data_IF_985987543896
#
_entry.id   IF_985987543896
#
_cell.length_a   1.000
_cell.length_b   1.000
_cell.length_c   1.000
_cell.angle_alpha   90.00
_cell.angle_beta   90.00
_cell.angle_gamma   90.00
#
_symmetry.space_group_name_H-M   'P 1'
#
loop_
_entity.id
_entity.type
_entity.pdbx_description
1 polymer ?
#
# COMPACT_ATOMS: atom_id res chain seq x y z
N UNK A 1 19.27 3.62 25.22
CA UNK A 1 18.75 2.38 25.64
C UNK A 1 17.55 2.11 25.39
N UNK A 2 16.31 2.86 24.84
CA UNK A 2 15.66 2.81 24.32
C UNK A 2 15.20 2.28 22.95
N UNK A 3 16.47 2.33 21.87
CA UNK A 3 17.11 2.16 20.92
C UNK A 3 17.47 0.92 20.65
N UNK A 4 17.66 0.21 21.86
CA UNK A 4 18.32 -0.86 21.69
C UNK A 4 17.28 -2.41 22.57
N UNK A 5 16.51 -1.68 22.97
CA UNK A 5 15.37 -2.28 23.27
C UNK A 5 14.47 -2.50 22.19
N UNK A 6 14.48 -1.55 21.55
CA UNK A 6 13.49 -1.51 19.94
C UNK A 6 14.02 -2.25 19.32
N UNK A 7 15.59 -2.23 19.35
CA UNK A 7 15.51 -3.65 17.98
C UNK A 7 15.99 -4.87 18.44
N UNK A 8 16.27 -5.37 19.46
CA UNK A 8 15.60 -6.34 20.81
C UNK A 8 14.72 -6.84 20.65
N UNK A 9 13.66 -6.12 20.69
CA UNK A 9 11.76 -6.63 20.12
C UNK A 9 11.61 -7.35 18.94
N UNK A 10 12.42 -6.43 17.39
CA UNK A 10 12.26 -6.37 16.40
C UNK A 10 12.80 -7.65 15.74
N UNK A 11 13.49 -8.05 16.18
CA UNK A 11 14.89 -9.71 16.53
C UNK A 11 13.50 -10.96 17.04
N UNK A 12 13.19 -10.65 18.11
CA UNK A 12 12.59 -11.40 19.15
C UNK A 12 11.10 -11.66 17.99
N UNK A 13 10.96 -11.55 17.47
CA UNK A 13 9.50 -11.24 16.66
C UNK A 13 10.02 -12.24 15.24
N UNK A 14 10.89 -11.69 14.86
CA UNK A 14 11.43 -12.53 13.66
C UNK A 14 11.97 -13.77 14.23
N UNK A 15 12.50 -13.64 15.24
CA UNK A 15 12.68 -15.45 16.02
C UNK A 15 11.34 -16.36 16.30
N UNK A 16 10.52 -15.66 16.78
CA UNK A 16 9.01 -16.28 17.14
C UNK A 16 8.58 -16.23 16.10
N UNK A 17 8.88 -15.93 14.13
CA UNK A 17 7.76 -15.88 13.19
C UNK A 17 7.07 -15.43 12.75
N UNK A 18 6.69 -14.08 13.90
CA UNK A 18 5.61 -13.22 13.89
C UNK A 18 5.68 -12.23 12.87
N UNK A 19 4.15 -12.14 12.42
CA UNK A 19 4.16 -11.27 11.21
C UNK A 19 3.48 -9.98 11.76
N UNK A 20 3.88 -8.81 11.22
CA UNK A 20 3.11 -7.50 11.24
C UNK A 20 2.04 -6.87 10.33
N UNK A 21 0.65 -6.59 10.88
CA UNK A 21 0.08 -6.02 9.97
C UNK A 21 -0.33 -4.46 10.47
N UNK A 22 0.15 -3.14 9.99
CA UNK A 22 0.49 -1.83 10.09
C UNK A 22 -0.65 -1.17 9.22
N UNK A 23 -1.56 -0.45 9.80
CA UNK A 23 -2.61 -0.03 9.60
C UNK A 23 -2.15 1.70 9.44
N UNK A 24 -1.84 2.17 8.25
CA UNK A 24 -1.30 3.69 8.27
C UNK A 24 -2.20 4.79 8.24
N UNK A 25 -3.75 4.52 7.49
CA UNK A 25 -4.42 5.33 7.60
C UNK A 25 -5.37 5.76 8.85
N UNK A 26 -5.49 4.78 9.40
CA UNK A 26 -6.07 5.10 11.19
C UNK A 26 -4.99 5.65 12.11
N UNK A 27 -4.02 4.75 11.72
CA UNK A 27 -3.04 5.14 12.69
C UNK A 27 -2.56 6.77 13.14
N UNK A 28 -2.23 7.34 11.60
CA UNK A 28 -1.88 9.18 11.59
C UNK A 28 -2.97 9.69 11.63
N UNK A 29 -4.26 9.19 11.51
CA UNK A 29 -5.35 9.92 12.23
C UNK A 29 -5.65 9.69 13.37
N UNK A 30 -5.31 8.98 14.45
CA UNK A 30 -5.87 8.22 16.03
C UNK A 30 -4.89 8.94 16.87
N UNK A 31 -3.29 8.88 16.60
CA UNK A 31 -2.40 8.78 16.99
C UNK A 31 -2.03 10.35 17.16
N UNK A 32 -1.91 10.53 18.80
CA UNK A 32 -2.44 12.48 19.30
C UNK A 32 -3.08 12.92 19.11
N UNK A 33 -4.58 12.40 18.48
CA UNK A 33 -5.14 13.26 18.03
C UNK A 33 -6.23 14.36 19.08
N UNK A 34 -5.80 13.98 20.27
CA UNK A 34 -6.34 15.20 21.50
C UNK A 34 -5.14 15.89 22.15
N UNK A 35 -3.64 15.70 21.51
CA UNK A 35 -2.44 16.15 21.93
C UNK A 35 -2.79 17.48 21.63
N UNK A 36 -2.25 18.53 22.40
CA UNK A 36 -1.46 20.04 21.67
C UNK A 36 -0.30 19.90 20.92
N UNK A 37 0.10 20.94 20.49
CA UNK A 37 1.38 21.34 19.48
C UNK A 37 2.54 21.04 20.42
N UNK A 38 3.70 20.20 19.97
CA UNK A 38 3.53 19.79 18.81
C UNK A 38 2.95 18.40 19.06
N UNK A 39 2.24 17.78 17.99
CA UNK A 39 1.14 16.72 17.96
C UNK A 39 2.37 15.27 18.25
N UNK A 40 2.24 14.21 18.08
CA UNK A 40 2.61 12.98 18.78
C UNK A 40 2.18 12.70 16.66
N UNK A 41 2.93 11.56 16.70
CA UNK A 41 2.25 11.30 14.99
C UNK A 41 3.36 9.12 14.95
N UNK A 42 3.08 8.43 16.10
CA UNK A 42 3.49 7.39 16.26
C UNK A 42 2.77 6.56 15.38
N UNK A 43 3.97 5.66 14.84
CA UNK A 43 3.92 5.05 13.51
C UNK A 43 4.35 3.66 13.77
N UNK A 44 3.89 2.53 13.15
CA UNK A 44 4.44 1.01 13.00
C UNK A 44 6.04 1.34 12.76
N UNK A 45 7.08 1.00 13.16
CA UNK A 45 8.56 1.22 12.90
C UNK A 45 8.53 0.19 11.50
N UNK A 46 7.89 0.30 10.42
CA UNK A 46 7.89 -0.78 8.81
C UNK A 46 8.97 -0.77 8.53
N UNK A 47 9.80 0.01 8.73
CA UNK A 47 11.25 -0.29 7.75
C UNK A 47 11.95 -0.82 8.79
N UNK A 48 12.69 -0.75 9.99
CA UNK A 48 13.01 -1.32 11.00
C UNK A 48 12.70 -3.04 10.96
N UNK A 49 11.44 -2.91 10.82
CA UNK A 49 10.85 -4.37 10.92
C UNK A 49 10.98 -5.14 9.38
N UNK A 50 11.66 -4.34 8.56
CA UNK A 50 11.18 -5.24 7.57
C UNK A 50 12.78 -5.13 6.79
N UNK A 51 13.74 -4.27 7.59
CA UNK A 51 15.52 -4.75 7.82
C UNK A 51 15.33 -5.60 8.03
N UNK A 52 14.92 -6.00 9.88
CA UNK A 52 14.90 -7.77 10.86
C UNK A 52 14.64 -8.54 9.73
N UNK A 53 13.94 -8.55 8.73
CA UNK A 53 13.58 -9.59 8.31
C UNK A 53 11.79 -9.73 8.44
N UNK A 54 10.99 -9.10 8.94
CA UNK A 54 9.59 -9.24 9.64
C UNK A 54 8.81 -8.77 8.80
N UNK A 55 7.81 -9.84 8.33
CA UNK A 55 7.03 -9.66 7.55
C UNK A 55 5.90 -8.47 7.43
N UNK A 56 6.29 -7.53 7.04
CA UNK A 56 5.19 -6.38 7.42
C UNK A 56 3.86 -6.20 6.08
N UNK A 57 2.45 -6.41 6.35
CA UNK A 57 1.45 -6.25 5.79
C UNK A 57 1.06 -4.57 6.25
N UNK A 58 0.13 -4.23 5.33
CA UNK A 58 -0.39 -3.04 5.16
C UNK A 58 -2.00 -3.22 5.30
N UNK A 59 -2.60 -2.79 6.39
CA UNK A 59 -3.75 -3.15 6.16
C UNK A 59 -5.40 -1.85 6.70
N UNK A 60 -6.32 -1.45 5.67
CA UNK A 60 -6.96 -0.91 6.06
C UNK A 60 -7.46 -0.13 7.62
N UNK A 61 -7.91 -1.21 8.50
CA UNK A 61 -8.87 -1.07 9.60
C UNK A 61 -10.26 -0.53 9.27
N UNK A 62 -10.11 0.43 9.22
CA UNK A 62 -11.90 0.90 9.82
C UNK A 62 -11.59 1.59 8.31
N UNK A 63 -12.95 1.37 7.55
CA UNK A 63 -13.61 2.23 6.53
C UNK A 63 -14.99 2.63 6.54
N UNK A 64 -15.31 4.23 6.74
CA UNK A 64 -16.24 5.03 7.05
C UNK A 64 -17.59 4.05 7.95
N UNK A 65 -16.44 3.85 8.49
CA UNK A 65 -16.92 3.74 10.05
C UNK A 65 -17.15 5.04 11.63
N UNK A 66 -17.30 4.69 13.03
CA UNK A 66 -17.55 5.24 13.94
C UNK A 66 -16.29 6.06 14.21
N UNK A 67 -15.27 4.77 13.79
CA UNK A 67 -13.83 5.31 14.25
C UNK A 67 -12.94 6.18 13.51
N UNK A 68 -12.87 5.76 12.03
CA UNK A 68 -13.02 6.47 11.10
C UNK A 68 -13.54 6.59 9.90
N UNK A 69 -13.97 7.78 9.37
CA UNK A 69 -15.03 8.30 8.61
C UNK A 69 -14.63 8.58 7.45
N UNK A 70 -13.07 7.81 6.91
CA UNK A 70 -12.76 7.76 5.95
C UNK A 70 -12.61 6.86 5.50
N UNK A 71 -11.71 7.08 3.77
CA UNK A 71 -11.21 5.74 3.29
C UNK A 71 -12.42 4.93 2.50
N UNK A 72 -11.66 4.51 1.26
CA UNK A 72 -12.35 4.05 0.03
C UNK A 72 -12.37 2.28 0.09
N UNK A 73 -11.72 1.85 0.91
CA UNK A 73 -11.60 0.31 1.25
C UNK A 73 -10.19 -0.20 -0.48
N UNK A 74 -9.15 1.09 -1.07
CA UNK A 74 -8.81 1.12 -1.57
C UNK A 74 -7.55 0.81 -1.10
N UNK A 75 -6.51 -0.84 -1.20
CA UNK A 75 -5.47 -1.11 -0.59
C UNK A 75 -4.22 -0.44 -1.32
N UNK A 76 -4.29 0.26 -2.34
CA UNK A 76 -3.67 1.34 -3.29
C UNK A 76 -3.34 2.98 -2.31
N UNK A 77 -4.27 3.11 -1.82
CA UNK A 77 -4.76 4.49 -1.16
C UNK A 77 -3.86 4.16 0.28
N UNK A 78 -3.93 2.83 0.65
CA UNK A 78 -2.95 2.43 1.95
C UNK A 78 -1.86 2.22 1.75
N UNK A 79 -1.17 1.89 1.08
CA UNK A 79 -0.22 2.23 0.38
C UNK A 79 0.81 2.81 0.13
N UNK A 80 -0.03 3.87 -0.33
CA UNK A 80 0.60 5.43 -0.74
C UNK A 80 0.33 5.81 1.06
N UNK A 81 -0.32 6.04 1.67
CA UNK A 81 -0.08 6.40 2.59
C UNK A 81 0.75 5.71 3.57
N UNK A 82 0.82 4.78 3.33
CA UNK A 82 2.18 3.67 3.83
C UNK A 82 3.27 3.82 4.07
N UNK A 83 3.53 4.55 2.60
CA UNK A 83 4.85 5.20 1.81
C UNK A 83 5.06 6.60 2.31
N UNK A 84 4.26 7.38 2.54
CA UNK A 84 4.61 8.41 3.13
C UNK A 84 4.48 8.63 4.63
N UNK A 85 3.85 8.05 5.44
CA UNK A 85 3.95 8.23 6.61
C UNK A 85 5.38 7.23 7.47
N UNK A 86 5.54 6.42 6.75
CA UNK A 86 7.26 5.43 7.21
C UNK A 86 8.23 6.13 6.15
N UNK A 87 7.81 7.18 5.61
CA UNK A 87 9.24 7.86 4.58
C UNK A 87 9.61 6.79 3.31
N UNK A 88 8.87 5.74 3.07
CA UNK A 88 9.61 4.45 2.10
C UNK A 88 9.40 5.07 0.39
N UNK A 89 10.27 6.44 0.20
CA UNK A 89 10.21 6.88 -0.64
C UNK A 89 11.36 6.70 -2.04
N UNK A 90 12.06 5.90 -1.63
CA UNK A 90 13.19 5.28 -2.50
C UNK A 90 12.10 4.18 -3.66
N UNK A 91 13.09 4.25 -4.72
CA UNK A 91 12.04 3.21 -5.82
C UNK A 91 11.63 1.49 -5.43
N UNK A 92 13.09 1.10 -4.56
CA UNK A 92 12.54 -0.20 -4.24
C UNK A 92 11.40 0.06 -3.04
N UNK A 93 12.15 0.92 -1.85
CA UNK A 93 10.81 1.34 -0.79
C UNK A 93 9.61 1.08 -1.10
N UNK A 94 9.28 1.59 -2.35
CA UNK A 94 7.79 2.06 -3.32
C UNK A 94 7.44 0.29 -3.80
N UNK A 95 8.11 -0.27 -4.14
CA UNK A 95 8.10 -1.59 -3.95
C UNK A 95 7.82 -2.70 -3.17
N UNK A 96 8.25 -1.98 -1.91
CA UNK A 96 8.00 -2.92 -1.11
C UNK A 96 6.61 -2.59 -0.34
N UNK A 97 6.19 -1.18 -0.29
CA UNK A 97 4.73 -0.59 -0.22
C UNK A 97 3.80 -1.53 -1.13
N UNK A 98 4.18 -1.67 -2.38
CA UNK A 98 3.29 -2.51 -3.33
C UNK A 98 3.27 -3.56 -2.86
N UNK A 99 4.09 -4.31 -2.45
CA UNK A 99 3.73 -5.77 -2.12
C UNK A 99 3.47 -6.05 -0.98
N UNK A 100 3.63 -4.78 0.46
CA UNK A 100 2.88 -5.31 2.01
C UNK A 100 1.54 -4.90 1.34
N UNK A 101 0.95 -4.68 0.51
CA UNK A 101 -0.42 -4.90 0.09
C UNK A 101 -0.89 -5.81 -0.91
N UNK A 102 0.09 -6.36 -1.36
CA UNK A 102 -0.46 -7.51 -2.46
C UNK A 102 0.29 -9.45 -1.82
N UNK A 103 1.37 -9.17 -2.06
CA UNK A 103 2.17 -10.78 -1.54
C UNK A 103 2.44 -11.00 -0.44
N UNK A 104 2.18 -9.84 0.56
CA UNK A 104 3.03 -9.92 1.53
C UNK A 104 1.63 -10.26 2.40
N UNK A 105 0.63 -9.53 2.33
CA UNK A 105 -0.91 -9.97 3.11
C UNK A 105 -1.30 -11.52 2.64
N UNK A 106 -0.91 -12.06 1.92
CA UNK A 106 -1.14 -13.23 0.66
C UNK A 106 -0.38 -14.15 1.67
N UNK A 107 0.53 -14.13 1.82
CA UNK A 107 1.67 -14.86 2.56
C UNK A 107 1.34 -15.16 3.62
N UNK A 108 0.74 -13.83 4.45
CA UNK A 108 0.91 -14.12 5.53
C UNK A 108 -0.78 -14.84 6.24
N UNK A 109 -1.67 -14.42 5.30
CA UNK A 109 -3.11 -15.33 5.43
C UNK A 109 -2.97 -16.56 4.67
N UNK A 110 -1.49 -17.14 3.86
CA UNK A 110 -1.26 -18.55 3.83
C UNK A 110 -2.39 -18.91 2.50
N UNK A 111 -2.46 -17.80 1.29
CA UNK A 111 -3.33 -18.20 0.74
C UNK A 111 -3.20 -18.72 -0.79
N UNK A 112 -3.54 -19.83 -0.69
CA UNK A 112 -2.86 -20.71 -2.28
C UNK A 112 -3.25 -20.28 -3.60
N UNK A 113 -2.56 -20.65 -4.41
CA UNK A 113 -2.66 -20.33 -5.76
C UNK A 113 -2.73 -18.41 -5.81
N UNK A 114 -2.19 -17.74 -4.87
CA UNK A 114 -1.80 -16.30 -5.30
C UNK A 114 -1.00 -16.05 -5.99
N UNK A 115 -1.08 -15.24 -6.57
CA UNK A 115 0.60 -15.18 -7.89
C UNK A 115 0.01 -14.46 -9.26
N UNK A 116 0.64 -14.44 -10.45
CA UNK A 116 0.79 -13.70 -11.79
C UNK A 116 1.34 -15.12 -12.26
N UNK A 117 1.49 -16.57 -11.93
CA UNK A 117 1.99 -17.33 -11.87
C UNK A 117 1.12 -18.39 -12.87
N UNK A 118 1.41 -18.97 -13.74
CA UNK A 118 0.90 -20.02 -14.27
C UNK A 118 0.32 -21.48 -13.35
N UNK A 119 -0.31 -21.47 -13.34
CA UNK A 119 -1.39 -22.44 -12.35
C UNK A 119 -2.29 -21.51 -11.17
N UNK A 120 -1.93 -20.50 -10.92
CA UNK A 120 -2.42 -19.55 -10.13
C UNK A 120 -3.30 -19.23 -10.33
N UNK A 121 -4.83 -18.46 -9.50
CA UNK A 121 -6.37 -18.21 -9.79
C UNK A 121 -5.84 -16.98 -10.18
N UNK A 122 -6.91 -16.85 -11.14
CA UNK A 122 -6.55 -15.70 -12.01
C UNK A 122 -7.50 -14.48 -11.22
N UNK A 123 -7.01 -14.12 -10.07
CA UNK A 123 -7.51 -12.99 -8.82
C UNK A 123 -6.43 -12.24 -9.27
N UNK A 124 -6.89 -11.09 -10.84
CA UNK A 124 -5.75 -9.80 -11.16
C UNK A 124 -6.93 -8.41 -10.72
N UNK A 125 -6.29 -7.34 -10.73
CA UNK A 125 -6.40 -5.77 -10.69
C UNK A 125 -5.35 -5.66 -11.61
N UNK A 126 -6.56 -4.58 -12.88
CA UNK A 126 -5.31 -4.15 -13.70
C UNK A 126 -5.34 -2.65 -13.71
N UNK A 127 -4.42 -1.83 -13.50
CA UNK A 127 -4.04 -0.28 -13.16
C UNK A 127 -3.72 -0.05 -14.19
N UNK A 128 -4.11 1.59 -14.56
CA UNK A 128 -3.92 2.21 -15.05
C UNK A 128 -2.12 2.95 -15.05
N UNK A 129 -1.21 2.03 -14.75
CA UNK A 129 0.18 2.19 -14.23
C UNK A 129 0.43 1.63 -15.48
N UNK A 130 2.13 2.20 -15.71
CA UNK A 130 3.03 1.09 -16.34
C UNK A 130 4.08 0.15 -15.25
N UNK A 131 3.87 0.26 -14.33
CA UNK A 131 4.88 -0.32 -13.43
C UNK A 131 4.10 -0.35 -11.57
N UNK A 132 4.48 -0.88 -10.20
CA UNK A 132 4.30 -0.53 -9.18
C UNK A 132 4.36 1.30 -8.42
N UNK A 133 5.63 1.43 -9.25
CA UNK A 133 6.11 2.72 -8.43
C UNK A 133 5.22 3.72 -9.02
N UNK A 134 4.83 3.93 -10.24
CA UNK A 134 3.64 4.41 -10.99
C UNK A 134 2.41 4.61 -10.10
N UNK A 135 1.97 3.42 -10.24
CA UNK A 135 1.01 2.63 -9.10
C UNK A 135 0.99 3.73 -7.91
N UNK A 136 1.52 3.77 -7.60
CA UNK A 136 1.43 4.12 -6.27
C UNK A 136 1.67 5.65 -6.06
N UNK A 137 2.48 6.37 -6.97
CA UNK A 137 2.73 7.83 -7.44
C UNK A 137 1.57 8.51 -8.11
N UNK A 138 0.71 7.67 -9.12
CA UNK A 138 -0.06 8.18 -9.56
C UNK A 138 -1.97 7.71 -8.98
N UNK A 139 -1.39 6.67 -7.65
CA UNK A 139 -2.72 6.54 -7.40
C UNK A 139 -3.71 5.91 -8.79
N UNK A 140 -3.00 5.23 -9.19
CA UNK A 140 -3.65 4.63 -10.58
C UNK A 140 -4.96 4.03 -10.49
N UNK A 141 -5.95 4.18 -11.52
CA UNK A 141 -6.99 3.83 -11.75
C UNK A 141 -7.03 2.53 -12.06
N UNK A 142 -8.22 1.54 -11.31
CA UNK A 142 -8.55 0.56 -11.44
C UNK A 142 -9.56 0.40 -13.11
N UNK A 143 -8.58 -0.12 -14.11
CA UNK A 143 -9.56 -0.77 -15.24
C UNK A 143 -10.25 -1.60 -15.19
N UNK A 144 -9.76 -2.92 -14.54
CA UNK A 144 -10.28 -3.86 -14.62
C UNK A 144 -10.08 -4.93 -12.54
N UNK A 145 -11.20 -5.21 -12.31
CA UNK A 145 -11.11 -6.24 -11.55
C UNK A 145 -11.43 -7.60 -11.89
N UNK A 146 -10.49 -8.62 -11.49
CA UNK A 146 -10.75 -10.09 -12.68
C UNK A 146 -10.60 -10.80 -11.40
N UNK A 147 -11.67 -11.76 -10.95
CA UNK A 147 -11.75 -13.01 -9.93
C UNK A 147 -12.27 -13.90 -10.96
N UNK A 148 -11.62 -15.15 -10.31
CA UNK A 148 -11.23 -16.54 -11.16
C UNK A 148 -11.49 -16.13 -12.63
N UNK A 149 -10.92 -15.56 -12.97
CA UNK A 149 -11.11 -15.51 -14.73
C UNK A 149 -12.28 -14.20 -14.98
N UNK A 150 -12.90 -14.27 -14.51
CA UNK A 150 -14.33 -13.39 -14.68
C UNK A 150 -13.88 -12.02 -14.15
N UNK A 151 -14.13 -11.15 -15.24
CA UNK A 151 -14.09 -9.48 -14.83
C UNK A 151 -15.39 -9.09 -13.95
N UNK A 152 -14.84 -9.09 -12.88
CA UNK A 152 -16.18 -8.39 -11.83
C UNK A 152 -16.25 -6.65 -11.73
N UNK A 153 -15.35 -5.81 -12.50
CA UNK A 153 -15.89 -4.52 -12.07
C UNK A 153 -14.69 -4.07 -12.88
N UNK A 154 -15.11 -3.09 -14.04
CA UNK A 154 -14.08 -2.50 -14.94
C UNK A 154 -14.89 -1.10 -15.07
N UNK A 155 -13.43 -0.17 -15.26
CA UNK A 155 -13.63 1.48 -15.44
C UNK A 155 -13.03 2.07 -16.83
N UNK A 156 -12.93 2.63 -17.23
CA UNK A 156 -13.02 3.77 -18.84
C UNK A 156 -11.50 4.09 -18.09
N UNK A 157 -10.89 3.93 -18.76
CA UNK A 157 -9.60 4.98 -18.66
C UNK A 157 -9.49 6.53 -18.78
N UNK A 158 -8.58 6.99 -17.58
CA UNK A 158 -8.71 8.13 -16.95
C UNK A 158 -7.75 9.30 -18.35
N UNK A 159 -8.45 9.75 -19.65
CA UNK A 159 -7.63 10.55 -20.42
C UNK A 159 -7.97 12.09 -20.38
N UNK A 160 -6.43 12.91 -19.40
CA UNK A 160 -6.52 14.13 -19.70
C UNK A 160 -6.62 14.81 -21.16
N UNK A 161 -7.47 15.49 -21.02
CA UNK A 161 -7.48 16.52 -22.23
C UNK A 161 -7.12 17.90 -22.40
N UNK A 162 -5.90 18.24 -23.06
CA UNK A 162 -5.40 19.48 -22.72
C UNK A 162 -5.90 20.42 -24.34
N UNK A 163 -5.69 21.22 -23.70
CA UNK A 163 -6.56 22.36 -24.67
C UNK A 163 -5.86 23.72 -24.70
N UNK A 164 -4.29 23.81 -25.13
CA UNK A 164 -3.36 24.54 -24.80
C UNK A 164 -2.71 24.51 -26.11
N UNK A 165 -2.53 25.86 -26.83
CA UNK A 165 -2.00 25.86 -28.39
C UNK A 165 -0.61 25.47 -28.36
N UNK A 166 -0.11 24.89 -29.32
CA UNK A 166 1.43 24.19 -29.02
C UNK A 166 1.65 23.22 -28.23
N UNK A 167 0.79 22.68 -28.01
CA UNK A 167 1.03 21.77 -27.06
C UNK A 167 -0.09 20.39 -27.31
N UNK A 168 0.59 19.28 -26.86
CA UNK A 168 -0.17 17.97 -27.31
C UNK A 168 -1.70 17.90 -26.90
N UNK A 169 -2.80 17.48 -27.78
CA UNK A 169 -4.38 17.41 -26.73
C UNK A 169 -4.56 16.26 -25.88
N UNK A 170 -3.55 15.24 -25.95
CA UNK A 170 -3.56 14.16 -25.12
C UNK A 170 -2.64 14.10 -24.76
N UNK A 171 -2.45 14.21 -23.00
CA UNK A 171 -1.20 13.47 -22.62
C UNK A 171 -1.33 12.05 -21.94
N UNK A 172 -0.51 10.78 -22.65
CA UNK A 172 -0.45 9.64 -22.26
C UNK A 172 1.05 9.42 -21.13
N UNK A 173 0.50 9.54 -19.98
CA UNK A 173 1.66 9.12 -18.75
C UNK A 173 2.66 7.95 -18.89
N UNK A 174 2.12 6.97 -19.80
CA UNK A 174 2.07 5.52 -19.42
C UNK A 174 3.42 5.28 -20.26
N UNK A 175 4.09 6.42 -21.71
CA UNK A 175 4.93 5.87 -22.64
C UNK A 175 5.92 7.00 -22.87
N UNK A 176 6.56 7.35 -21.43
CA UNK A 176 7.73 8.27 -21.62
C UNK A 176 8.81 7.70 -20.73
#
# INVERSE_FOLDING_TARGET
TRKESSAASDVYKRQAEMNVVSNPLINITLQGRHDTYPKRRGMTRVPELMDAGVKVAFGHDCVMDPWYSLGSADMLEVASMGLHVTQMTGVEQMKSCFRAVTEIPAAILGLEGYGLEKGCNADLVILQAADPVDALRLKANRLFVIRRGNIISSSQPVEAKLDLPGRPKTQNYLFQ
#
